data_IF_997478460450
#
_entry.id   IF_997478460450
#
_cell.length_a   1.000
_cell.length_b   1.000
_cell.length_c   1.000
_cell.angle_alpha   90.00
_cell.angle_beta   90.00
_cell.angle_gamma   90.00
#
_symmetry.space_group_name_H-M   'P 1'
#
loop_
_entity.id
_entity.type
_entity.pdbx_description
1 polymer ?
#
# COMPACT_ATOMS: atom_id res chain seq x y z
N UNK A 1 26.11 24.23 20.20
CA UNK A 1 26.31 24.45 21.60
C UNK A 1 25.47 22.56 21.92
N UNK A 2 26.75 22.54 22.44
CA UNK A 2 26.30 20.79 23.12
C UNK A 2 25.37 20.85 24.30
N UNK A 3 23.68 20.69 23.43
CA UNK A 3 22.62 20.51 24.80
C UNK A 3 23.30 19.02 25.38
N UNK A 4 23.57 18.92 26.81
CA UNK A 4 24.07 17.46 28.21
C UNK A 4 22.45 16.87 27.79
N UNK A 5 22.85 16.19 27.82
CA UNK A 5 21.15 15.15 28.41
C UNK A 5 20.68 15.38 29.24
N UNK A 6 19.82 15.72 29.75
CA UNK A 6 18.80 16.23 30.32
C UNK A 6 18.81 14.56 31.90
N UNK A 7 19.24 14.74 32.96
CA UNK A 7 18.69 13.54 33.75
C UNK A 7 17.35 13.45 34.19
N UNK A 8 16.77 12.04 34.17
CA UNK A 8 15.25 11.48 34.05
C UNK A 8 15.47 11.70 35.58
N UNK A 9 14.12 11.86 36.15
CA UNK A 9 13.85 12.13 37.16
C UNK A 9 13.64 10.87 38.13
N UNK A 10 14.11 10.64 38.96
CA UNK A 10 13.96 9.89 40.09
C UNK A 10 13.19 8.97 39.68
N UNK A 11 11.75 8.98 39.62
CA UNK A 11 10.53 8.14 39.88
C UNK A 11 10.76 7.53 38.29
N UNK A 12 11.08 8.48 37.22
CA UNK A 12 11.10 7.55 35.61
C UNK A 12 12.14 6.89 35.53
N UNK A 13 13.17 6.72 36.74
CA UNK A 13 14.64 6.16 36.04
C UNK A 13 14.34 4.62 36.16
N UNK A 14 15.75 3.46 35.73
CA UNK A 14 15.04 2.33 35.26
C UNK A 14 15.99 1.26 36.82
N UNK A 15 15.82 1.73 37.69
CA UNK A 15 16.22 1.10 38.88
C UNK A 15 16.08 -0.16 39.63
N UNK A 16 14.93 -1.27 38.69
CA UNK A 16 15.12 -2.62 39.33
C UNK A 16 15.45 -3.08 37.94
N UNK A 17 15.71 -4.12 38.10
CA UNK A 17 15.63 -5.34 37.27
C UNK A 17 15.41 -7.11 37.58
N UNK A 18 14.08 -7.16 36.25
CA UNK A 18 13.31 -8.10 36.34
C UNK A 18 13.75 -9.49 35.47
N UNK A 19 13.80 -10.31 36.21
CA UNK A 19 14.80 -11.77 35.04
C UNK A 19 13.60 -12.79 35.56
N UNK A 20 13.50 -13.68 34.37
CA UNK A 20 12.84 -15.28 34.68
C UNK A 20 13.39 -15.84 32.91
N UNK A 21 13.32 -17.18 33.73
CA UNK A 21 13.60 -17.90 32.83
C UNK A 21 12.57 -18.37 31.72
N UNK A 22 12.21 -18.82 30.52
CA UNK A 22 11.41 -19.38 29.46
C UNK A 22 11.81 -19.98 28.86
N UNK A 23 11.15 -21.05 27.98
CA UNK A 23 11.41 -21.76 27.63
C UNK A 23 11.97 -21.77 25.60
N UNK A 24 12.24 -22.29 25.18
CA UNK A 24 12.75 -22.14 23.36
C UNK A 24 11.28 -21.60 22.53
N UNK A 25 10.12 -22.15 23.08
CA UNK A 25 9.21 -21.42 22.25
C UNK A 25 8.79 -20.46 22.49
N UNK A 26 8.87 -20.27 23.44
CA UNK A 26 8.15 -18.64 23.89
C UNK A 26 9.71 -17.24 23.66
N UNK A 27 10.85 -17.76 23.85
CA UNK A 27 11.94 -16.77 23.53
C UNK A 27 12.08 -16.88 21.71
N UNK A 28 11.57 -17.56 20.92
CA UNK A 28 11.50 -17.91 19.62
C UNK A 28 10.13 -16.92 19.07
N UNK A 29 9.42 -16.88 19.95
CA UNK A 29 8.13 -15.96 19.83
C UNK A 29 8.44 -14.80 19.76
N UNK A 30 9.05 -14.23 21.01
CA UNK A 30 9.60 -13.12 21.33
C UNK A 30 11.05 -12.58 20.61
N UNK A 31 11.54 -13.27 19.86
CA UNK A 31 12.79 -12.77 18.79
C UNK A 31 11.88 -12.15 17.43
N UNK A 32 10.86 -13.37 17.27
CA UNK A 32 9.90 -12.66 15.59
C UNK A 32 9.02 -11.40 15.92
N UNK A 33 8.64 -11.01 17.48
CA UNK A 33 7.77 -9.85 18.02
C UNK A 33 9.16 -8.76 17.93
N UNK A 34 10.43 -9.19 18.20
CA UNK A 34 11.58 -7.99 17.98
C UNK A 34 11.57 -7.66 17.00
N UNK A 35 11.93 -8.52 15.39
CA UNK A 35 12.14 -8.03 14.39
C UNK A 35 10.99 -7.65 13.38
N UNK A 36 9.35 -7.39 14.19
CA UNK A 36 8.54 -6.61 13.43
C UNK A 36 8.69 -5.21 14.69
N UNK A 37 8.44 -5.16 15.83
CA UNK A 37 8.97 -3.92 16.24
C UNK A 37 9.84 -3.07 16.19
N UNK A 38 9.67 -1.51 16.90
CA UNK A 38 10.32 -0.56 16.50
C UNK A 38 11.27 -0.85 17.63
N UNK A 39 11.34 -1.71 18.49
CA UNK A 39 12.29 -1.59 19.29
C UNK A 39 13.92 -2.55 18.70
N UNK A 40 15.07 -2.12 19.14
CA UNK A 40 16.17 -2.06 18.94
C UNK A 40 16.81 -3.49 19.50
N UNK A 41 16.43 -3.88 20.45
CA UNK A 41 16.54 -5.11 21.60
C UNK A 41 15.77 -5.14 22.48
N UNK A 42 15.93 -6.78 22.81
CA UNK A 42 15.20 -7.74 23.74
C UNK A 42 14.26 -6.74 25.00
N UNK A 43 15.48 -6.00 25.83
CA UNK A 43 15.07 -5.36 27.08
C UNK A 43 14.01 -4.25 26.67
N UNK A 44 14.47 -3.52 25.46
CA UNK A 44 13.04 -2.54 25.34
C UNK A 44 11.87 -3.15 24.88
N UNK A 45 11.32 -4.23 23.83
CA UNK A 45 10.88 -5.11 23.71
C UNK A 45 9.77 -5.38 25.24
N UNK A 46 10.31 -6.10 26.25
CA UNK A 46 10.35 -6.62 27.08
C UNK A 46 9.84 -5.64 28.03
N UNK A 47 10.27 -4.35 28.20
CA UNK A 47 9.69 -3.67 28.90
C UNK A 47 8.58 -2.68 28.84
N UNK A 48 8.13 -3.10 26.97
CA UNK A 48 6.46 -2.34 27.10
C UNK A 48 5.71 -3.10 27.60
N UNK A 49 6.11 -4.73 26.95
CA UNK A 49 5.30 -5.80 27.45
C UNK A 49 5.06 -5.76 29.29
N UNK A 50 5.53 -5.15 29.64
CA UNK A 50 5.60 -5.61 31.35
C UNK A 50 5.36 -4.20 32.10
N UNK A 51 5.12 -2.98 31.14
CA UNK A 51 4.76 -1.56 31.43
C UNK A 51 3.66 -1.32 31.25
N UNK A 52 3.04 -2.51 30.30
CA UNK A 52 1.79 -2.25 29.79
C UNK A 52 1.52 -1.62 28.77
N UNK A 53 2.44 -0.93 28.13
CA UNK A 53 2.61 -0.05 26.82
C UNK A 53 1.99 -0.72 25.78
N UNK A 54 1.66 0.38 25.20
CA UNK A 54 1.03 -0.15 23.69
C UNK A 54 2.24 -0.28 22.84
N UNK A 55 2.41 -1.93 21.78
CA UNK A 55 3.26 -2.54 21.47
C UNK A 55 2.72 -2.04 19.89
N UNK A 56 3.43 -1.23 19.26
CA UNK A 56 2.87 -0.98 17.80
C UNK A 56 4.22 -2.02 17.21
N UNK A 57 3.37 -3.31 16.53
CA UNK A 57 3.71 -4.00 15.33
C UNK A 57 4.08 -3.81 14.07
N UNK A 58 4.86 -3.90 13.24
CA UNK A 58 4.57 -3.30 11.78
C UNK A 58 4.48 -4.91 11.33
N UNK A 59 3.26 -4.75 10.80
CA UNK A 59 2.55 -6.02 10.15
C UNK A 59 2.51 -5.89 8.73
N UNK A 60 3.72 -5.80 7.50
CA UNK A 60 3.97 -5.83 6.18
C UNK A 60 2.70 -6.95 5.35
N UNK A 61 1.46 -6.76 5.08
CA UNK A 61 0.86 -7.03 4.30
C UNK A 61 1.21 -6.91 3.06
N UNK A 62 2.26 -8.25 2.57
CA UNK A 62 2.71 -8.44 1.19
C UNK A 62 1.24 -8.53 0.13
N UNK A 63 0.37 -9.03 0.71
CA UNK A 63 -1.00 -9.01 -0.23
C UNK A 63 -1.30 -7.98 -0.70
N UNK A 64 -0.93 -6.91 0.26
CA UNK A 64 -1.72 -5.83 -0.58
C UNK A 64 -0.75 -4.96 -1.63
N UNK A 65 0.67 -5.23 -1.05
CA UNK A 65 1.70 -5.06 -2.35
C UNK A 65 1.46 -5.36 -3.53
N UNK A 66 0.85 -6.83 -3.78
CA UNK A 66 0.75 -7.38 -5.05
C UNK A 66 -0.52 -7.11 -5.58
N UNK A 67 -1.46 -6.53 -5.07
CA UNK A 67 -2.69 -6.04 -5.46
C UNK A 67 -2.63 -4.14 -6.28
N UNK A 68 -1.94 -3.80 -5.18
CA UNK A 68 -1.48 -2.16 -5.57
C UNK A 68 -0.50 -2.38 -6.68
N UNK A 69 0.55 -3.29 -6.92
CA UNK A 69 1.33 -3.59 -8.54
C UNK A 69 0.35 -3.46 -9.64
N UNK A 70 -0.45 -4.20 -9.66
CA UNK A 70 -1.90 -4.81 -10.67
C UNK A 70 -2.51 -3.74 -10.91
N UNK A 71 -3.43 -2.63 -9.91
CA UNK A 71 -3.96 -1.43 -9.99
C UNK A 71 -2.68 -0.43 -10.62
N UNK A 72 -1.97 -0.15 -10.38
CA UNK A 72 -0.52 0.58 -10.98
C UNK A 72 -0.89 0.44 -12.66
N UNK A 73 -0.49 -0.80 -12.82
CA UNK A 73 -0.40 -1.34 -14.26
C UNK A 73 -1.62 -1.16 -15.06
N UNK A 74 -3.13 -1.34 -14.39
CA UNK A 74 -3.97 -1.11 -15.13
C UNK A 74 -4.03 0.40 -15.35
N UNK A 75 -4.36 1.19 -14.26
CA UNK A 75 -4.41 2.90 -14.46
C UNK A 75 -3.43 3.62 -15.52
N UNK A 76 -2.08 3.05 -15.41
CA UNK A 76 -1.48 3.41 -17.02
C UNK A 76 -2.13 2.39 -17.93
N UNK A 77 -2.54 1.47 -18.26
CA UNK A 77 -3.21 1.17 -19.38
C UNK A 77 -4.53 2.06 -19.61
N UNK A 78 -5.80 2.30 -19.12
CA UNK A 78 -6.53 3.30 -19.18
C UNK A 78 -5.86 4.66 -19.82
N UNK A 79 -5.07 5.13 -19.05
CA UNK A 79 -4.46 6.32 -19.19
C UNK A 79 -3.56 6.52 -21.00
N UNK A 80 -3.35 5.84 -21.23
CA UNK A 80 -2.92 5.11 -22.65
C UNK A 80 -4.05 5.71 -23.70
N UNK A 81 -5.05 4.49 -23.25
CA UNK A 81 -6.97 4.85 -24.08
C UNK A 81 -7.54 6.07 -23.93
N UNK A 82 -7.62 6.90 -22.48
CA UNK A 82 -7.63 7.77 -22.75
C UNK A 82 -7.00 9.16 -23.39
N UNK A 83 -5.53 8.93 -23.67
CA UNK A 83 -4.70 10.10 -24.69
C UNK A 83 -5.33 9.44 -26.11
N UNK A 84 -5.30 8.18 -26.63
CA UNK A 84 -5.73 7.94 -27.83
C UNK A 84 -6.99 8.41 -28.11
N UNK A 85 -8.14 8.49 -27.12
CA UNK A 85 -9.70 9.09 -27.28
C UNK A 85 -9.19 10.32 -27.46
N UNK A 86 -8.58 11.05 -27.10
CA UNK A 86 -8.60 12.91 -26.93
C UNK A 86 -7.75 12.68 -28.40
N UNK A 87 -6.80 12.21 -28.45
CA UNK A 87 -6.35 12.47 -29.83
C UNK A 87 -7.24 12.57 -31.23
N UNK A 88 -7.81 11.03 -31.75
CA UNK A 88 -9.08 10.98 -32.32
C UNK A 88 -9.81 11.97 -32.45
N UNK A 89 -10.50 12.52 -30.93
CA UNK A 89 -11.46 13.49 -30.60
C UNK A 89 -11.19 15.01 -31.20
N UNK A 90 -9.61 15.12 -31.22
CA UNK A 90 -8.97 16.48 -31.62
C UNK A 90 -9.14 16.65 -33.09
N UNK A 91 -8.62 15.48 -33.39
CA UNK A 91 -8.32 15.50 -34.64
C UNK A 91 -9.93 15.35 -35.53
N UNK A 92 -10.80 14.77 -35.51
CA UNK A 92 -12.26 14.89 -35.77
C UNK A 92 -12.85 15.90 -35.43
N UNK A 93 -12.44 17.13 -34.51
CA UNK A 93 -13.00 18.51 -34.23
C UNK A 93 -12.47 19.88 -34.64
N UNK A 94 -11.01 19.44 -35.27
CA UNK A 94 -10.03 19.93 -36.01
C UNK A 94 -10.11 19.51 -37.69
N UNK A 95 -10.58 18.57 -38.24
CA UNK A 95 -11.15 18.97 -39.63
C UNK A 95 -12.47 19.77 -40.27
N UNK A 96 -12.37 20.33 -40.98
CA UNK A 96 -13.66 21.22 -41.65
C UNK A 96 -14.25 20.27 -42.40
N UNK A 97 -13.83 19.36 -43.22
CA UNK A 97 -14.81 18.80 -44.39
C UNK A 97 -15.47 17.27 -43.65
N UNK A 98 -17.28 17.37 -43.80
CA UNK A 98 -17.78 16.13 -43.04
C UNK A 98 -17.51 14.76 -43.97
N UNK A 99 -16.59 14.51 -45.16
CA UNK A 99 -16.42 13.13 -45.57
C UNK A 99 -14.98 12.80 -45.12
N UNK A 100 -13.90 13.76 -44.57
CA UNK A 100 -12.53 13.48 -43.94
C UNK A 100 -12.92 13.16 -42.25
N UNK A 101 -13.87 14.06 -41.83
CA UNK A 101 -14.64 13.48 -40.28
C UNK A 101 -15.43 12.29 -40.35
N UNK A 102 -15.35 11.24 -41.07
CA UNK A 102 -16.41 10.58 -41.08
C UNK A 102 -15.16 9.18 -41.34
N UNK A 103 -14.12 9.67 -42.30
CA UNK A 103 -12.64 8.51 -42.00
C UNK A 103 -12.31 8.56 -40.85
N UNK A 104 -12.03 9.52 -39.87
CA UNK A 104 -11.32 9.57 -38.62
C UNK A 104 -12.36 8.49 -37.48
N UNK A 105 -13.92 8.96 -37.55
CA UNK A 105 -14.48 8.39 -37.27
C UNK A 105 -14.99 7.03 -36.82
N UNK A 106 -14.10 6.26 -37.92
CA UNK A 106 -14.53 5.14 -38.27
C UNK A 106 -13.44 3.79 -37.43
N UNK A 107 -12.46 4.63 -36.77
CA UNK A 107 -11.42 4.03 -35.90
C UNK A 107 -12.03 3.79 -34.05
N UNK A 108 -13.05 4.52 -34.32
CA UNK A 108 -13.74 5.44 -32.76
C UNK A 108 -14.27 4.13 -32.08
N UNK A 109 -15.15 2.89 -33.03
CA UNK A 109 -15.67 1.64 -32.28
C UNK A 109 -14.82 1.27 -31.67
N UNK A 110 -13.52 0.74 -32.38
CA UNK A 110 -12.18 -0.21 -32.44
C UNK A 110 -12.00 0.49 -30.70
N UNK A 111 -11.88 1.76 -30.23
CA UNK A 111 -10.87 2.34 -29.25
C UNK A 111 -11.81 2.52 -28.27
N UNK A 112 -13.53 2.62 -28.32
CA UNK A 112 -13.76 2.11 -27.46
C UNK A 112 -14.25 0.56 -26.70
N UNK A 113 -13.85 0.07 -28.38
CA UNK A 113 -13.92 -1.95 -27.62
C UNK A 113 -12.52 -2.33 -26.82
N UNK A 114 -12.05 -1.34 -27.26
CA UNK A 114 -10.62 -1.68 -26.06
C UNK A 114 -10.67 -0.97 -24.58
N UNK A 115 -11.42 0.12 -24.88
CA UNK A 115 -11.72 0.75 -23.19
C UNK A 115 -12.78 -0.50 -22.48
N UNK A 116 -13.56 -0.63 -23.13
CA UNK A 116 -14.66 -1.68 -23.08
C UNK A 116 -14.08 -2.92 -22.04
N UNK A 117 -13.34 -3.62 -23.00
CA UNK A 117 -12.07 -4.89 -22.63
C UNK A 117 -11.77 -4.48 -21.38
N UNK A 118 -10.95 -3.25 -21.28
CA UNK A 118 -10.13 -3.04 -19.80
C UNK A 118 -11.12 -2.45 -18.83
N UNK A 119 -12.15 -2.52 -19.02
CA UNK A 119 -13.60 -2.25 -18.00
C UNK A 119 -13.73 -3.20 -17.54
N UNK A 120 -13.77 -4.63 -18.16
CA UNK A 120 -14.04 -6.09 -18.10
C UNK A 120 -12.87 -6.55 -17.09
N UNK A 121 -11.90 -6.30 -17.39
CA UNK A 121 -10.69 -6.58 -16.33
C UNK A 121 -10.48 -6.03 -15.05
N UNK A 122 -10.67 -4.86 -15.12
CA UNK A 122 -11.13 -4.11 -13.72
C UNK A 122 -11.97 -4.83 -12.74
N UNK A 123 -13.06 -5.05 -12.87
CA UNK A 123 -14.04 -5.37 -11.96
C UNK A 123 -13.59 -6.84 -11.01
N UNK A 124 -13.08 -7.55 -11.58
CA UNK A 124 -12.58 -8.77 -10.88
C UNK A 124 -11.52 -7.95 -9.80
N UNK A 125 -10.85 -7.33 -9.98
CA UNK A 125 -9.66 -6.72 -9.25
C UNK A 125 -10.16 -5.51 -8.60
N UNK A 126 -11.14 -5.19 -8.44
CA UNK A 126 -11.88 -4.03 -7.26
C UNK A 126 -12.58 -4.67 -6.16
N UNK A 127 -13.49 -6.26 -7.07
CA UNK A 127 -13.88 -6.95 -6.25
C UNK A 127 -13.37 -8.05 -5.31
N UNK A 128 -12.08 -8.24 -5.81
CA UNK A 128 -11.07 -8.50 -4.67
C UNK A 128 -10.08 -7.93 -3.94
N UNK A 129 -10.63 -6.72 -4.50
CA UNK A 129 -9.88 -5.24 -3.13
C UNK A 129 -10.83 -5.06 -2.39
N UNK A 130 -12.04 -5.34 -2.80
CA UNK A 130 -13.99 -5.24 -1.80
C UNK A 130 -13.65 -5.74 -0.60
N UNK A 131 -13.57 -7.10 -1.07
CA UNK A 131 -13.43 -8.48 -0.61
C UNK A 131 -12.48 -8.66 0.58
N UNK A 132 -11.01 -8.61 0.69
CA UNK A 132 -9.79 -7.83 1.47
C UNK A 132 -10.05 -6.68 2.50
N UNK A 133 -11.02 -5.79 2.03
CA UNK A 133 -11.05 -4.43 2.74
C UNK A 133 -12.57 -4.31 3.56
N UNK A 134 -13.58 -5.44 3.11
CA UNK A 134 -14.98 -5.82 3.66
C UNK A 134 -14.54 -7.06 4.97
N UNK A 135 -13.11 -7.82 4.74
CA UNK A 135 -13.51 -8.85 6.02
C UNK A 135 -12.80 -7.98 7.29
N UNK A 136 -14.23 -7.60 8.18
CA UNK A 136 -13.88 -7.58 9.72
C UNK A 136 -13.77 -8.80 9.85
#
# INVERSE_FOLDING_TARGET
MYMGRKRVPQQDALRYDVKTRINQYHFDRLKKLLAKSRYKNMSGLLRMIICDKPLTIYTRDESLGVVMEELVKIRGELNAIGNNINQVTRHVNAVPQPQQKLLHALAMPDLLQQVAARQQQLIPIVEALAEKWLQR
#
